data_IF_213251631668
#
_entry.id   IF_213251631668
#
_cell.length_a   1.000
_cell.length_b   1.000
_cell.length_c   1.000
_cell.angle_alpha   90.00
_cell.angle_beta   90.00
_cell.angle_gamma   90.00
#
_symmetry.space_group_name_H-M   'P 1'
#
loop_
_entity.id
_entity.type
_entity.pdbx_description
1 polymer ?
#
# COMPACT_ATOMS: atom_id res chain seq x y z
N UNK A 1 -20.78 -1.64 -5.43
CA UNK A 1 -19.86 -1.00 -4.50
C UNK A 1 -18.38 -1.70 -5.07
N UNK A 2 -17.86 -0.38 -5.52
CA UNK A 2 -16.46 -0.82 -6.18
C UNK A 2 -15.88 -1.24 -5.20
N UNK A 3 -14.76 -2.49 -5.82
CA UNK A 3 -14.03 -2.64 -4.51
C UNK A 3 -13.06 -1.61 -4.43
N UNK A 4 -12.27 -2.34 -3.61
CA UNK A 4 -10.97 -1.25 -3.12
C UNK A 4 -9.79 -1.98 -3.90
N UNK A 5 -9.11 -1.49 -4.72
CA UNK A 5 -7.78 -2.07 -5.21
C UNK A 5 -6.70 -1.72 -4.66
N UNK A 6 -6.38 -3.13 -4.36
CA UNK A 6 -4.62 -2.77 -3.91
C UNK A 6 -3.63 -3.86 -4.23
N UNK A 7 -2.57 -2.67 -4.39
CA UNK A 7 -1.30 -3.10 -4.84
C UNK A 7 0.04 -3.61 -4.12
N UNK A 8 0.40 -4.77 -3.97
CA UNK A 8 0.95 -5.44 -3.13
C UNK A 8 2.54 -4.92 -2.97
N UNK A 9 3.37 -4.38 -2.65
CA UNK A 9 4.75 -4.04 -2.76
C UNK A 9 5.82 -4.51 -1.51
N UNK A 10 6.10 -5.65 -1.90
CA UNK A 10 6.99 -6.54 -1.01
C UNK A 10 8.47 -7.31 -1.83
N UNK A 11 9.69 -7.40 -1.67
CA UNK A 11 10.73 -7.66 -2.27
C UNK A 11 10.61 -9.60 -2.14
N UNK A 12 10.15 -9.86 -0.98
CA UNK A 12 9.83 -11.41 -0.45
C UNK A 12 8.73 -11.88 -0.95
N UNK A 13 8.58 -12.95 -2.20
CA UNK A 13 7.70 -14.06 -2.82
C UNK A 13 6.76 -14.51 -1.54
N UNK A 14 7.29 -15.51 -0.57
CA UNK A 14 6.21 -15.73 0.66
C UNK A 14 5.75 -14.49 1.63
N UNK A 15 6.01 -13.43 1.33
CA UNK A 15 5.36 -11.89 2.00
C UNK A 15 4.05 -11.82 1.14
N UNK A 16 4.57 -11.71 -0.27
CA UNK A 16 3.72 -11.31 -1.46
C UNK A 16 2.16 -12.65 -1.31
N UNK A 17 2.85 -13.72 -1.21
CA UNK A 17 1.95 -14.85 -1.74
C UNK A 17 0.81 -14.69 -0.03
N UNK A 18 1.62 -14.28 1.27
CA UNK A 18 0.83 -14.24 2.05
C UNK A 18 -0.58 -13.34 2.58
N UNK A 19 0.13 -12.23 1.96
CA UNK A 19 -0.54 -11.16 1.95
C UNK A 19 -1.81 -10.85 1.19
N UNK A 20 -1.96 -11.82 -0.30
CA UNK A 20 -2.47 -12.03 -1.31
C UNK A 20 -3.89 -13.25 -0.71
N UNK A 21 -3.21 -14.19 -0.13
CA UNK A 21 -3.74 -14.97 0.44
C UNK A 21 -4.72 -14.89 1.82
N UNK A 22 -4.60 -13.74 2.45
CA UNK A 22 -5.00 -13.34 3.69
C UNK A 22 -6.51 -12.08 3.27
N UNK A 23 -6.37 -11.29 1.91
CA UNK A 23 -7.01 -10.52 1.47
C UNK A 23 -8.05 -10.89 0.64
N UNK A 24 -7.84 -12.10 -0.23
CA UNK A 24 -8.10 -12.81 -1.65
C UNK A 24 -9.69 -12.84 -0.96
N UNK A 25 -10.28 -13.73 0.00
CA UNK A 25 -11.43 -14.09 0.51
C UNK A 25 -12.35 -13.17 0.94
N UNK A 26 -11.98 -11.58 0.58
CA UNK A 26 -12.82 -10.62 1.27
C UNK A 26 -13.12 -10.21 -0.18
N UNK A 27 -14.72 -10.14 -0.20
CA UNK A 27 -15.14 -9.62 -1.48
C UNK A 27 -15.22 -8.03 -2.14
N UNK A 28 -14.84 -7.27 -0.63
CA UNK A 28 -14.55 -5.64 -1.27
C UNK A 28 -13.12 -5.31 -1.24
N UNK A 29 -12.01 -6.20 -1.73
CA UNK A 29 -10.95 -6.15 -1.76
C UNK A 29 -10.56 -7.07 -2.87
N UNK A 30 -10.10 -6.18 -4.22
CA UNK A 30 -8.72 -6.47 -5.48
C UNK A 30 -8.01 -6.27 -5.15
N UNK A 31 -7.16 -7.31 -5.25
CA UNK A 31 -5.43 -7.44 -5.49
C UNK A 31 -5.52 -6.89 -7.24
N UNK A 32 -4.96 -6.03 -7.32
CA UNK A 32 -4.70 -5.29 -8.90
C UNK A 32 -3.16 -5.31 -9.49
N UNK A 33 -2.45 -5.71 -7.98
CA UNK A 33 -0.95 -6.37 -8.77
C UNK A 33 0.16 -6.08 -7.64
N UNK A 34 0.94 -7.13 -8.13
CA UNK A 34 2.13 -7.42 -6.96
C UNK A 34 3.37 -7.36 -7.54
N UNK A 35 4.36 -6.43 -6.71
CA UNK A 35 5.57 -5.46 -7.04
C UNK A 35 6.88 -5.79 -6.40
N UNK A 36 7.94 -6.51 -6.70
CA UNK A 36 8.87 -6.67 -5.92
C UNK A 36 10.05 -5.79 -5.67
N UNK A 37 9.99 -4.47 -6.03
CA UNK A 37 10.83 -4.01 -5.29
C UNK A 37 9.93 -2.37 -5.96
N UNK A 38 11.24 -0.90 -5.20
CA UNK A 38 10.39 0.15 -5.27
C UNK A 38 10.29 0.84 -6.72
N UNK A 39 11.06 0.05 -8.04
CA UNK A 39 11.29 0.66 -9.58
C UNK A 39 9.79 0.36 -9.71
N UNK A 40 9.15 -1.41 -9.55
CA UNK A 40 8.27 -2.23 -9.80
C UNK A 40 7.10 -1.49 -9.20
N UNK A 41 7.05 -1.10 -8.26
CA UNK A 41 5.86 -0.48 -7.18
C UNK A 41 5.22 0.86 -8.13
N UNK A 42 6.12 1.84 -8.31
CA UNK A 42 5.97 3.02 -9.32
C UNK A 42 5.55 2.58 -10.91
N UNK A 43 6.10 1.85 -11.25
CA UNK A 43 5.33 1.29 -12.39
C UNK A 43 3.79 0.63 -12.29
N UNK A 44 3.68 -0.08 -11.57
CA UNK A 44 2.74 -0.56 -11.17
C UNK A 44 1.44 0.29 -10.58
N UNK A 45 1.84 0.65 -10.24
CA UNK A 45 0.90 2.07 -9.33
C UNK A 45 0.46 3.15 -10.39
N UNK A 46 1.07 3.31 -11.09
CA UNK A 46 0.60 4.07 -12.35
C UNK A 46 -0.01 3.06 -13.42
N UNK A 47 0.16 1.95 -14.14
CA UNK A 47 -0.43 1.08 -14.45
C UNK A 47 -1.72 0.66 -13.85
N UNK A 48 -2.16 0.49 -12.42
CA UNK A 48 -3.38 -0.21 -12.25
C UNK A 48 -3.80 0.59 -11.13
N UNK A 49 -3.46 1.82 -10.78
CA UNK A 49 -4.05 3.24 -10.13
C UNK A 49 -5.05 2.38 -8.97
N UNK A 50 -4.28 2.00 -8.10
CA UNK A 50 -4.88 1.14 -6.99
C UNK A 50 -5.16 2.35 -6.18
N UNK A 51 -6.22 1.89 -5.41
CA UNK A 51 -6.84 3.03 -4.06
C UNK A 51 -5.57 3.12 -3.08
N UNK A 52 -5.27 1.67 -2.84
CA UNK A 52 -4.50 1.49 -1.47
C UNK A 52 -3.18 0.84 -2.02
N UNK A 53 -1.68 0.98 -1.49
CA UNK A 53 -0.57 0.40 -1.50
C UNK A 53 0.19 -0.34 -0.35
N UNK A 54 0.02 -1.51 -0.19
CA UNK A 54 0.52 -2.09 0.91
C UNK A 54 2.14 -1.83 0.17
N UNK A 55 3.25 -1.31 1.28
CA UNK A 55 4.63 -0.73 0.96
C UNK A 55 5.46 -1.02 1.98
N UNK A 56 6.70 -2.42 1.52
CA UNK A 56 7.37 -2.45 2.40
C UNK A 56 8.20 -1.69 2.49
N UNK A 57 9.08 -1.17 3.77
CA UNK A 57 10.02 -0.33 3.84
C UNK A 57 11.29 -0.72 3.56
N UNK A 58 11.47 -1.84 3.14
CA UNK A 58 13.02 -2.54 2.49
C UNK A 58 12.82 -3.18 1.62
N UNK A 59 13.06 -2.24 0.28
CA UNK A 59 13.49 -3.04 -0.79
C UNK A 59 14.65 -2.98 -1.94
N UNK A 60 15.03 -3.50 -3.12
CA UNK A 60 16.48 -3.33 -3.61
C UNK A 60 15.70 -2.49 -4.96
N UNK A 61 16.83 -1.61 -5.18
CA UNK A 61 16.75 -0.81 -6.66
C UNK A 61 15.80 0.47 -5.89
N UNK A 62 14.98 0.57 -5.38
CA UNK A 62 14.26 1.60 -5.04
C UNK A 62 13.29 1.21 -3.10
N UNK A 63 13.94 2.01 -1.99
CA UNK A 63 13.57 1.74 -0.85
C UNK A 63 11.49 1.94 -0.99
N UNK A 64 11.34 1.96 -0.07
CA UNK A 64 9.56 2.22 0.31
C UNK A 64 9.33 3.20 0.76
N UNK A 65 10.34 4.15 1.03
CA UNK A 65 10.02 5.78 1.14
C UNK A 65 10.26 6.32 -0.08
N UNK A 66 11.38 5.62 -0.95
CA UNK A 66 11.54 6.26 -2.03
C UNK A 66 10.67 6.18 -3.21
N UNK A 67 10.31 5.35 -3.13
CA UNK A 67 8.75 4.79 -4.17
C UNK A 67 7.86 5.42 -3.66
N UNK A 68 7.65 5.68 -2.42
CA UNK A 68 6.26 6.72 -2.13
C UNK A 68 6.46 7.98 -2.26
N UNK A 69 7.60 8.60 -2.26
CA UNK A 69 7.55 9.98 -3.06
C UNK A 69 7.62 10.13 -4.08
N UNK A 70 8.04 9.12 -5.16
CA UNK A 70 7.80 9.39 -6.54
C UNK A 70 6.38 8.71 -6.88
N UNK A 71 5.59 7.84 -6.02
CA UNK A 71 4.19 7.84 -6.59
C UNK A 71 3.63 8.84 -6.08
N UNK A 72 3.52 9.66 -5.06
CA UNK A 72 3.11 10.31 -4.01
C UNK A 72 3.21 12.05 -5.37
N UNK A 73 4.20 12.43 -5.93
CA UNK A 73 4.29 12.93 -6.95
C UNK A 73 3.42 13.33 -7.83
N UNK A 74 3.13 11.63 -8.55
CA UNK A 74 2.36 11.59 -9.73
C UNK A 74 0.83 11.01 -9.35
N UNK A 75 0.69 10.64 -8.00
CA UNK A 75 -0.47 10.31 -7.52
C UNK A 75 -0.93 10.88 -6.28
N UNK A 76 -1.44 11.67 -5.82
CA UNK A 76 -1.22 12.55 -4.42
C UNK A 76 -2.42 12.02 -3.49
N UNK A 77 -3.17 11.52 -4.24
CA UNK A 77 -4.55 10.81 -3.75
C UNK A 77 -4.53 9.52 -3.39
N UNK A 78 -3.18 8.98 -3.79
CA UNK A 78 -3.30 7.49 -3.80
C UNK A 78 -3.05 6.96 -1.63
N UNK A 79 -3.37 6.05 -1.43
CA UNK A 79 -3.26 5.96 0.17
C UNK A 79 -2.26 4.92 0.38
N UNK A 80 -0.94 4.91 1.19
CA UNK A 80 0.23 4.34 0.85
C UNK A 80 0.49 3.51 2.53
N UNK A 81 0.26 1.91 2.59
CA UNK A 81 0.09 1.68 4.03
C UNK A 81 1.67 1.08 3.86
N UNK A 82 2.47 1.27 4.93
CA UNK A 82 3.50 0.90 5.12
C UNK A 82 3.35 -0.40 5.93
N UNK A 83 4.05 -1.50 5.46
CA UNK A 83 4.19 -2.45 6.42
C UNK A 83 6.15 -2.69 6.88
N UNK A 84 6.14 -2.98 8.07
CA UNK A 84 7.59 -3.03 8.49
C UNK A 84 7.51 -4.00 9.42
N UNK A 85 9.09 -4.74 9.70
CA UNK A 85 9.28 -5.59 10.28
C UNK A 85 9.22 -5.26 11.88
N UNK A 86 9.92 -3.72 11.94
CA UNK A 86 9.70 -3.13 13.32
C UNK A 86 9.52 -1.46 13.27
N UNK A 87 9.40 -1.03 14.19
CA UNK A 87 8.83 0.48 13.88
C UNK A 87 9.91 1.18 13.47
N UNK A 88 11.25 0.62 13.00
CA UNK A 88 12.43 1.62 12.68
C UNK A 88 12.31 2.56 11.76
N UNK A 89 11.39 2.37 10.37
CA UNK A 89 11.25 3.07 9.10
C UNK A 89 10.13 4.22 9.24
N UNK A 90 9.53 4.18 10.00
CA UNK A 90 7.95 5.02 10.66
C UNK A 90 8.16 6.43 9.96
N UNK A 91 9.39 6.73 11.17
CA UNK A 91 9.54 8.43 10.32
C UNK A 91 9.87 9.03 9.25
N UNK A 92 10.67 8.29 8.10
CA UNK A 92 11.28 8.17 6.74
C UNK A 92 9.87 7.92 5.87
N UNK A 93 9.18 7.04 6.53
CA UNK A 93 7.77 6.34 5.38
C UNK A 93 6.41 7.49 5.81
N UNK A 94 6.11 8.39 6.70
CA UNK A 94 5.51 9.49 7.34
C UNK A 94 5.76 10.78 6.63
N UNK A 95 7.22 10.78 6.76
CA UNK A 95 8.02 11.63 6.12
C UNK A 95 8.13 11.69 4.62
N UNK A 96 8.21 10.65 3.75
CA UNK A 96 7.91 10.70 2.54
C UNK A 96 6.09 10.39 2.09
N UNK A 97 5.50 10.81 2.89
CA UNK A 97 4.14 10.85 2.02
C UNK A 97 3.10 9.64 2.67
N UNK A 98 3.56 8.63 3.11
CA UNK A 98 2.66 7.39 3.84
C UNK A 98 1.49 7.87 4.29
N UNK A 99 0.27 7.24 4.55
CA UNK A 99 -1.01 7.18 5.06
C UNK A 99 -0.84 6.85 6.53
N UNK A 100 -0.24 5.59 6.57
CA UNK A 100 0.18 4.92 7.98
C UNK A 100 0.73 3.85 7.82
N UNK A 101 1.18 3.01 9.17
CA UNK A 101 2.27 2.04 8.81
C UNK A 101 1.64 1.10 9.94
N UNK A 102 2.20 -0.15 9.66
CA UNK A 102 1.99 -1.46 10.69
C UNK A 102 3.15 -2.06 10.62
N UNK A 103 3.25 -2.87 11.35
CA UNK A 103 4.17 -3.81 11.61
C UNK A 103 3.42 -5.00 10.39
N UNK A 104 4.94 -6.24 10.35
CA UNK A 104 4.20 -6.79 9.69
C UNK A 104 3.49 -8.24 10.18
N UNK A 105 3.98 -8.33 11.79
CA UNK A 105 3.04 -9.35 12.57
C UNK A 105 1.75 -8.34 13.22
N UNK A 106 1.38 -7.44 12.50
CA UNK A 106 0.09 -7.50 12.85
C UNK A 106 -0.97 -8.41 12.35
N UNK A 107 -2.25 -8.17 13.26
CA UNK A 107 -3.37 -9.05 13.19
C UNK A 107 -3.95 -8.35 12.00
N UNK A 108 -4.79 -9.67 11.49
CA UNK A 108 -5.32 -9.64 9.59
C UNK A 108 -6.26 -8.98 10.14
N UNK A 109 -7.02 -8.56 11.03
CA UNK A 109 -7.98 -7.59 11.54
C UNK A 109 -7.59 -6.17 11.38
N UNK A 110 -6.37 -6.09 12.21
CA UNK A 110 -5.74 -4.58 11.75
C UNK A 110 -5.57 -3.97 10.84
N UNK A 111 -4.87 -5.37 9.72
CA UNK A 111 -4.92 -4.72 8.12
C UNK A 111 -5.93 -4.66 7.62
N UNK A 112 -6.96 -5.69 7.46
CA UNK A 112 -7.89 -4.85 6.89
C UNK A 112 -8.41 -3.84 7.04
N UNK A 113 -8.85 -3.48 8.08
CA UNK A 113 -9.75 -2.18 9.06
C UNK A 113 -8.69 -1.28 8.48
N UNK A 114 -7.42 -1.38 8.41
CA UNK A 114 -6.31 -0.10 7.68
C UNK A 114 -6.86 0.40 6.67
N UNK A 115 -6.71 -0.95 5.60
CA UNK A 115 -7.27 -0.53 3.98
C UNK A 115 -8.59 -0.05 3.88
N UNK A 116 -9.87 -0.57 4.11
CA UNK A 116 -10.75 0.10 4.20
C UNK A 116 -10.91 1.43 5.14
N UNK A 117 -10.56 1.69 6.68
CA UNK A 117 -10.25 2.58 6.21
C UNK A 117 -9.38 3.72 5.40
N UNK A 118 -8.64 3.55 4.81
CA UNK A 118 -7.32 4.48 4.23
C UNK A 118 -8.46 4.25 2.48
N UNK A 119 -8.99 3.55 2.15
CA UNK A 119 -9.83 3.52 1.04
C UNK A 119 -10.94 4.18 1.34
N UNK A 120 -11.69 4.77 2.87
CA UNK A 120 -12.72 5.55 2.48
C UNK A 120 -12.22 7.07 3.20
N UNK A 121 -11.49 7.33 3.32
CA UNK A 121 -10.77 8.35 3.18
C UNK A 121 -10.51 9.19 1.96
N UNK A 122 -9.99 8.55 0.98
CA UNK A 122 -9.38 8.62 -0.43
C UNK A 122 -10.80 8.87 -1.22
N UNK A 123 -12.10 7.96 -0.90
CA UNK A 123 -13.01 8.37 -1.71
C UNK A 123 -14.16 9.67 -0.85
N UNK A 124 -13.86 9.66 0.41
CA UNK A 124 -14.36 10.41 0.93
C UNK A 124 -13.57 12.38 0.88
N UNK A 125 -12.78 12.88 0.23
CA UNK A 125 -11.82 13.68 -0.31
C UNK A 125 -12.38 13.41 -1.46
N UNK A 126 -12.21 12.20 -2.56
CA UNK A 126 -12.96 13.05 -4.08
C UNK A 126 -13.99 13.17 -4.05
N UNK A 127 -14.76 12.66 -2.96
CA UNK A 127 -16.72 13.46 -3.29
C UNK A 127 -16.50 14.68 -2.68
N UNK A 128 -15.82 15.23 -1.69
CA UNK A 128 -15.65 16.78 -1.64
C UNK A 128 -14.95 17.50 -2.65
N UNK A 129 -14.35 16.75 -3.70
CA UNK A 129 -13.42 17.86 -4.22
C UNK A 129 -14.12 17.55 -5.67
N UNK A 130 -15.01 17.20 -6.17
CA UNK A 130 -16.38 16.92 -7.39
C UNK A 130 -17.48 17.57 -7.11
#
# INVERSE_FOLDING_TARGET
MDKIKVLISDDNEVVREGLESLLSPHEDITIVGKAVDGLDAFAKAQQFKPDVILMDAQMPNLDGAGATRKIKEVMPDVKILFLTVYGDYVGDALGAGASWYLTKDCRRQDLLEAIRTLAQSKRAKAARNA
#
